data_IF_759004296305
#
_entry.id   IF_759004296305
#
_cell.length_a   1.000
_cell.length_b   1.000
_cell.length_c   1.000
_cell.angle_alpha   90.00
_cell.angle_beta   90.00
_cell.angle_gamma   90.00
#
_symmetry.space_group_name_H-M   'P 1'
#
loop_
_entity.id
_entity.type
_entity.pdbx_description
1 polymer ?
#
# COMPACT_ATOMS: atom_id res chain seq x y z
N UNK A 1 20.87 -9.56 1.21
CA UNK A 1 20.56 -8.88 -0.23
C UNK A 1 19.84 -7.21 0.88
N UNK A 2 19.92 -6.21 0.66
CA UNK A 2 19.49 -5.06 1.15
C UNK A 2 18.84 -4.39 0.41
N UNK A 3 17.70 -3.73 0.60
CA UNK A 3 16.88 -2.94 0.10
C UNK A 3 16.45 -1.60 1.29
N UNK A 4 16.89 -0.28 0.66
CA UNK A 4 16.48 0.88 0.93
C UNK A 4 15.12 1.65 0.35
N UNK A 5 14.34 2.02 1.37
CA UNK A 5 13.35 2.47 0.98
C UNK A 5 13.00 3.88 0.97
N UNK A 6 12.80 4.80 0.08
CA UNK A 6 12.33 6.32 0.27
C UNK A 6 11.30 6.55 1.50
N UNK A 7 11.46 7.85 1.85
CA UNK A 7 10.77 8.40 2.97
C UNK A 7 9.01 8.60 2.38
N UNK A 8 8.72 8.39 0.63
CA UNK A 8 7.56 8.29 0.44
C UNK A 8 7.45 7.21 -0.10
N UNK A 9 7.94 6.13 -0.39
CA UNK A 9 7.72 4.51 -0.17
C UNK A 9 7.83 4.78 -2.24
N UNK A 10 8.12 5.84 -2.80
CA UNK A 10 7.74 5.93 -4.26
C UNK A 10 8.97 5.59 -4.66
N UNK A 11 10.08 5.37 -4.07
CA UNK A 11 11.85 5.04 -4.69
C UNK A 11 12.39 4.36 -4.01
N UNK A 12 13.43 2.95 -4.06
CA UNK A 12 14.48 2.63 -3.51
C UNK A 12 15.47 2.46 -4.08
N UNK A 13 16.43 1.86 -3.36
CA UNK A 13 18.10 1.59 -3.69
C UNK A 13 18.50 -0.04 -3.53
N UNK A 14 18.81 -1.23 -3.75
CA UNK A 14 19.34 -2.19 -3.58
C UNK A 14 20.58 -2.23 -4.42
N UNK A 15 21.07 -3.26 -2.78
CA UNK A 15 22.54 -3.75 -3.28
C UNK A 15 22.47 -4.20 -4.16
N UNK A 16 23.75 -4.75 -5.11
CA UNK A 16 24.00 -6.06 -5.68
C UNK A 16 23.70 -7.61 -5.52
N UNK A 17 23.50 -7.71 -3.99
CA UNK A 17 23.18 -9.09 -3.69
C UNK A 17 21.35 -8.90 -3.96
N UNK A 18 20.42 -7.91 -3.04
CA UNK A 18 19.38 -7.67 -4.14
C UNK A 18 18.92 -7.94 -5.26
N UNK A 19 19.33 -7.28 -6.06
CA UNK A 19 19.16 -7.29 -7.56
C UNK A 19 19.49 -8.48 -7.80
N UNK A 20 20.60 -9.59 -7.61
CA UNK A 20 20.57 -10.94 -7.70
C UNK A 20 19.84 -11.75 -7.28
N UNK A 21 19.20 -11.70 -6.10
CA UNK A 21 17.49 -12.35 -5.69
C UNK A 21 16.60 -12.19 -6.22
N UNK A 22 16.81 -11.22 -6.45
CA UNK A 22 15.41 -10.76 -7.65
C UNK A 22 15.64 -10.72 -9.31
N UNK A 23 16.60 -11.07 -9.48
CA UNK A 23 16.93 -11.69 -11.29
C UNK A 23 16.91 -10.07 -12.04
N UNK A 24 17.54 -9.36 -11.07
CA UNK A 24 17.07 -7.59 -12.07
C UNK A 24 19.08 -7.73 -12.56
N UNK A 25 18.70 -7.21 -13.37
CA UNK A 25 20.24 -7.02 -14.13
C UNK A 25 20.83 -5.62 -13.27
N UNK A 26 21.95 -6.16 -12.69
CA UNK A 26 23.20 -4.99 -12.15
C UNK A 26 22.54 -3.53 -12.10
N UNK A 27 22.52 -2.45 -11.51
CA UNK A 27 21.60 -1.25 -11.28
C UNK A 27 22.58 -1.15 -12.44
N UNK A 28 21.53 -0.09 -13.32
CA UNK A 28 21.71 0.04 -14.70
C UNK A 28 22.88 0.60 -15.40
N UNK A 29 23.93 -0.02 -16.33
CA UNK A 29 25.01 0.44 -16.68
C UNK A 29 25.43 1.51 -16.80
N UNK A 30 23.60 2.84 -16.96
CA UNK A 30 24.10 3.88 -16.98
C UNK A 30 24.26 4.64 -15.31
N UNK A 31 23.48 4.04 -14.70
CA UNK A 31 23.72 5.07 -12.89
C UNK A 31 23.41 3.98 -11.84
N UNK A 32 25.23 3.39 -11.45
CA UNK A 32 24.99 2.59 -10.17
C UNK A 32 24.02 2.62 -9.36
N UNK A 33 24.38 4.06 -9.03
CA UNK A 33 23.50 4.64 -8.00
C UNK A 33 22.28 5.14 -7.67
N UNK A 34 21.50 5.24 -8.93
CA UNK A 34 19.93 5.41 -9.28
C UNK A 34 19.17 4.65 -8.63
N UNK A 35 17.95 5.56 -8.04
CA UNK A 35 17.09 4.75 -7.44
C UNK A 35 16.19 4.22 -8.62
N UNK A 36 15.69 2.91 -7.61
CA UNK A 36 14.44 1.94 -9.38
C UNK A 36 13.42 3.57 -8.43
N UNK A 37 12.34 3.88 -9.55
CA UNK A 37 10.74 4.46 -8.96
C UNK A 37 9.68 4.13 -9.76
N UNK A 38 8.57 4.49 -9.01
CA UNK A 38 7.65 4.18 -9.66
C UNK A 38 7.31 2.83 -9.93
N UNK A 39 6.56 2.57 -11.17
CA UNK A 39 6.23 1.04 -11.32
C UNK A 39 7.34 -0.13 -11.63
N UNK A 40 8.19 -0.02 -11.72
CA UNK A 40 9.11 -0.68 -11.67
C UNK A 40 9.71 -1.20 -9.96
N UNK A 41 9.62 -0.09 -9.24
CA UNK A 41 9.63 0.01 -7.77
C UNK A 41 8.89 -0.84 -7.25
N UNK A 42 7.52 -0.45 -7.08
CA UNK A 42 6.33 -1.30 -6.94
C UNK A 42 6.04 -2.48 -7.48
N UNK A 43 6.49 -3.07 -8.39
CA UNK A 43 6.49 -4.57 -9.35
C UNK A 43 7.73 -5.28 -8.00
N UNK A 44 8.66 -4.40 -7.69
CA UNK A 44 9.54 -5.15 -6.88
C UNK A 44 8.71 -5.26 -5.58
N UNK A 45 8.34 -4.30 -4.94
CA UNK A 45 7.82 -5.01 -3.28
C UNK A 45 6.84 -5.58 -3.67
N UNK A 46 5.81 -6.05 -4.52
CA UNK A 46 5.06 -7.19 -4.14
C UNK A 46 5.92 -8.74 -4.47
N UNK A 47 7.02 -8.46 -4.68
CA UNK A 47 7.93 -9.97 -5.06
C UNK A 47 9.03 -9.83 -3.75
N UNK A 48 9.16 -8.91 -2.58
CA UNK A 48 9.63 -9.45 -1.71
C UNK A 48 9.08 -10.46 -1.14
N UNK A 49 7.96 -11.32 -0.92
CA UNK A 49 7.91 -12.43 -0.33
C UNK A 49 8.27 -13.60 -1.08
N UNK A 50 9.15 -13.53 -2.20
CA UNK A 50 9.88 -14.34 -3.07
C UNK A 50 11.02 -14.33 -2.40
N UNK A 51 11.68 -13.65 -1.52
CA UNK A 51 13.05 -13.49 -0.42
C UNK A 51 12.64 -14.45 0.81
N UNK A 52 13.22 -15.17 1.00
CA UNK A 52 12.69 -16.54 2.14
C UNK A 52 13.18 -15.65 3.79
N UNK A 53 11.87 -15.66 4.35
CA UNK A 53 12.05 -15.00 5.35
C UNK A 53 11.16 -13.56 5.63
N UNK A 54 11.00 -13.45 4.36
CA UNK A 54 10.48 -11.80 4.11
C UNK A 54 8.83 -11.98 4.91
N UNK A 55 8.35 -12.81 4.51
CA UNK A 55 6.78 -13.08 5.01
C UNK A 55 6.56 -13.18 6.75
N UNK A 56 7.49 -13.83 7.50
CA UNK A 56 7.63 -13.71 9.00
C UNK A 56 7.67 -12.44 9.53
N UNK A 57 9.15 -11.43 9.21
CA UNK A 57 9.60 -10.60 9.34
C UNK A 57 8.16 -9.44 8.92
N UNK A 58 7.55 -9.44 7.86
CA UNK A 58 6.31 -8.51 7.57
C UNK A 58 5.22 -8.85 8.61
N UNK A 59 5.09 -10.17 9.00
CA UNK A 59 3.94 -10.56 10.35
C UNK A 59 4.68 -9.80 11.28
N UNK A 60 5.56 -10.27 11.68
CA UNK A 60 6.23 -9.67 13.14
C UNK A 60 5.88 -8.10 12.93
N UNK A 61 6.50 -7.53 11.57
CA UNK A 61 6.21 -5.96 11.70
C UNK A 61 4.63 -5.40 12.12
N UNK A 62 3.75 -5.63 11.27
CA UNK A 62 2.34 -5.43 11.60
C UNK A 62 2.06 -5.21 13.07
N UNK A 63 1.87 -6.65 13.59
CA UNK A 63 2.17 -6.84 15.58
C UNK A 63 2.79 -5.56 16.45
N UNK A 64 3.67 -5.19 15.96
CA UNK A 64 4.88 -4.13 16.00
C UNK A 64 4.09 -2.78 15.85
N UNK A 65 3.94 -2.74 14.85
CA UNK A 65 3.26 -1.04 14.20
C UNK A 65 1.55 -1.32 14.65
N UNK A 66 1.05 -2.64 15.22
CA UNK A 66 0.06 -2.04 15.99
C UNK A 66 -0.16 -1.69 17.22
N UNK A 67 1.08 -2.27 18.00
CA UNK A 67 1.50 -1.58 19.53
C UNK A 67 2.11 -0.08 19.29
N UNK A 68 3.00 0.23 18.42
CA UNK A 68 3.82 1.38 18.27
C UNK A 68 2.18 2.66 18.10
N UNK A 69 1.94 2.34 17.22
CA UNK A 69 0.72 2.94 16.62
C UNK A 69 -0.19 3.77 18.61
N UNK A 70 -0.35 2.47 19.25
CA UNK A 70 -1.37 2.41 20.28
C UNK A 70 -0.55 3.62 21.34
N UNK A 71 0.78 3.39 21.53
CA UNK A 71 1.37 4.21 22.05
C UNK A 71 2.06 5.61 22.03
N UNK A 72 1.81 5.93 21.00
CA UNK A 72 1.57 7.15 20.33
C UNK A 72 0.06 7.64 19.92
N UNK A 73 -1.14 7.24 20.89
CA UNK A 73 -2.14 7.49 21.17
C UNK A 73 -3.21 7.37 19.60
N UNK A 74 -2.60 6.96 18.53
CA UNK A 74 -3.03 6.41 17.22
C UNK A 74 -4.03 5.73 17.59
N UNK A 75 -5.39 5.74 17.22
CA UNK A 75 -6.40 4.92 17.68
C UNK A 75 -7.41 4.20 16.20
N UNK A 76 -7.14 4.92 15.56
CA UNK A 76 -7.38 4.44 14.47
C UNK A 76 -6.84 4.78 12.92
N UNK A 77 -6.63 3.94 11.63
CA UNK A 77 -6.26 4.93 10.51
C UNK A 77 -6.90 4.03 9.22
N UNK A 78 -6.55 4.54 8.50
CA UNK A 78 -7.36 4.33 7.20
C UNK A 78 -6.00 3.34 6.52
N UNK A 79 -5.46 1.85 6.11
CA UNK A 79 -5.25 1.48 5.62
C UNK A 79 -5.10 1.39 4.09
N UNK A 80 -4.19 2.07 3.14
CA UNK A 80 -4.39 1.93 1.99
C UNK A 80 -3.11 0.98 1.17
N UNK A 81 -2.72 0.23 1.64
CA UNK A 81 -1.78 -1.06 1.27
C UNK A 81 -2.81 -1.35 0.22
N UNK A 82 -1.36 -1.82 -0.91
CA UNK A 82 -1.39 -1.80 -2.68
C UNK A 82 -2.15 -2.76 -3.12
N UNK A 83 -2.03 -4.38 -2.36
CA UNK A 83 -2.41 -5.81 -2.35
C UNK A 83 -3.32 -6.07 -1.41
N UNK A 84 -4.02 -4.90 -0.59
CA UNK A 84 -4.82 -5.44 0.52
C UNK A 84 -6.52 -6.36 -0.33
N UNK A 85 -6.63 -7.71 0.11
CA UNK A 85 -7.98 -8.40 -0.09
C UNK A 85 -8.74 -8.07 1.57
N UNK A 86 -9.86 -7.77 1.37
CA UNK A 86 -10.56 -8.17 2.42
C UNK A 86 -10.58 -9.01 3.69
N UNK A 87 -9.82 -10.33 3.46
CA UNK A 87 -9.57 -11.37 4.29
C UNK A 87 -8.18 -11.46 4.90
N UNK A 88 -7.45 -10.48 4.27
CA UNK A 88 -5.96 -10.11 5.13
C UNK A 88 -6.16 -9.61 6.33
N UNK A 89 -6.71 -8.74 6.46
CA UNK A 89 -6.34 -8.37 8.08
C UNK A 89 -6.91 -8.95 8.71
N UNK A 90 -8.56 -9.83 8.56
CA UNK A 90 -9.08 -10.74 9.24
C UNK A 90 -7.95 -12.21 9.90
N UNK A 91 -8.00 -12.41 8.52
CA UNK A 91 -6.36 -13.54 8.38
C UNK A 91 -5.46 -13.16 9.48
N UNK A 92 -4.83 -12.31 9.60
CA UNK A 92 -3.57 -11.47 10.45
C UNK A 92 -4.30 -11.72 11.62
N UNK A 93 -4.95 -11.11 12.27
CA UNK A 93 -5.60 -10.80 13.66
C UNK A 93 -5.81 -11.75 14.49
N UNK A 94 -6.25 -13.20 13.21
CA UNK A 94 -6.54 -14.41 13.92
C UNK A 94 -5.30 -15.20 13.72
N UNK A 95 -4.62 -15.72 12.90
CA UNK A 95 -3.20 -15.77 13.16
C UNK A 95 -2.30 -15.49 14.43
N UNK A 96 -2.33 -14.25 14.87
CA UNK A 96 -1.74 -13.11 16.06
C UNK A 96 -2.62 -14.05 17.54
N UNK A 97 -4.31 -14.05 17.19
CA UNK A 97 -4.90 -15.23 18.24
C UNK A 97 -4.10 -16.19 18.44
N UNK A 98 -4.44 -17.20 17.26
CA UNK A 98 -4.03 -18.07 17.65
C UNK A 98 -2.44 -18.52 17.85
N UNK A 99 -1.84 -18.06 17.84
CA UNK A 99 -0.18 -17.69 18.37
C UNK A 99 -0.18 -17.11 19.92
N UNK A 100 -1.17 -16.52 20.15
CA UNK A 100 -1.71 -15.87 21.68
C UNK A 100 -0.30 -14.42 21.81
N UNK A 101 -0.72 -13.89 20.92
CA UNK A 101 0.02 -13.00 20.73
C UNK A 101 -0.80 -10.97 20.26
N UNK A 102 -1.97 -11.35 19.87
CA UNK A 102 -2.78 -10.62 19.63
C UNK A 102 -2.88 -9.43 20.39
N UNK A 103 -2.64 -8.36 20.55
CA UNK A 103 -3.03 -6.95 21.43
C UNK A 103 -4.15 -6.88 21.54
N UNK A 104 -4.46 -6.86 23.31
CA UNK A 104 -5.63 -6.52 24.26
C UNK A 104 -6.60 -5.27 23.62
N UNK A 105 -5.58 -4.69 23.25
CA UNK A 105 -6.13 -3.43 22.73
C UNK A 105 -6.16 -3.16 21.31
N UNK A 106 -6.70 -2.98 20.05
CA UNK A 106 -6.34 -2.75 19.03
C UNK A 106 -7.08 -1.51 17.97
N UNK A 107 -6.01 -0.56 17.33
CA UNK A 107 -6.80 0.11 16.71
C UNK A 107 -7.72 0.21 15.78
N UNK A 108 -8.73 0.74 15.72
CA UNK A 108 -9.89 0.90 14.80
C UNK A 108 -9.19 1.19 12.61
N UNK A 109 -9.29 -0.06 12.54
CA UNK A 109 -8.62 0.20 10.92
C UNK A 109 -9.71 -0.23 9.93
N UNK A 110 -9.52 0.43 8.91
CA UNK A 110 -10.42 1.46 7.83
C UNK A 110 -9.89 0.59 6.41
N UNK A 111 -10.04 -0.54 5.94
CA UNK A 111 -9.23 -0.89 4.65
C UNK A 111 -9.63 -0.44 3.33
N UNK A 112 -9.05 0.20 2.73
CA UNK A 112 -9.04 1.43 1.43
C UNK A 112 -9.22 0.38 -0.02
N UNK A 113 -9.72 0.74 -0.90
CA UNK A 113 -10.29 -0.40 -2.18
C UNK A 113 -9.67 0.68 -3.26
N UNK A 114 -8.62 0.06 -3.84
CA UNK A 114 -8.15 0.36 -5.14
C UNK A 114 -8.98 -0.07 -6.27
N UNK A 115 -8.94 1.17 -7.15
CA UNK A 115 -10.05 0.77 -8.80
C UNK A 115 -10.50 -0.30 -9.14
N UNK A 116 -8.97 -1.21 -9.17
CA UNK A 116 -9.08 -2.29 -10.05
C UNK A 116 -9.22 -3.64 -8.89
N UNK A 117 -9.39 -3.52 -7.65
CA UNK A 117 -10.15 -3.96 -6.60
C UNK A 117 -12.02 -3.77 -6.79
N UNK A 118 -12.09 -2.43 -7.14
CA UNK A 118 -13.86 -2.18 -7.06
C UNK A 118 -14.88 -3.54 -7.22
N UNK A 119 -14.90 -3.65 -7.97
CA UNK A 119 -15.76 -5.11 -8.62
C UNK A 119 -15.51 -6.03 -7.83
N UNK A 120 -14.79 -6.44 -7.03
CA UNK A 120 -14.58 -7.96 -6.35
C UNK A 120 -15.12 -7.70 -5.21
N UNK A 121 -14.57 -6.35 -4.37
CA UNK A 121 -15.72 -5.62 -3.39
C UNK A 121 -16.95 -5.83 -3.32
N UNK A 122 -17.44 -5.02 -4.86
CA UNK A 122 -19.03 -4.55 -4.66
C UNK A 122 -19.70 -6.41 -4.83
N UNK A 123 -18.88 -7.00 -5.32
CA UNK A 123 -19.04 -8.62 -5.90
C UNK A 123 -19.23 -9.38 -4.26
N UNK A 124 -19.24 -9.03 -3.44
CA UNK A 124 -19.09 -9.27 -1.67
C UNK A 124 -19.90 -8.63 -0.82
N UNK A 125 -20.47 -7.81 -1.91
CA UNK A 125 -21.63 -6.97 -0.95
C UNK A 125 -20.72 -5.85 0.35
N UNK A 126 -19.82 -5.58 -0.23
CA UNK A 126 -18.52 -4.59 0.86
C UNK A 126 -19.27 -3.31 0.32
N UNK A 127 -19.14 -2.64 1.91
CA UNK A 127 -19.62 -0.99 1.81
C UNK A 127 -18.98 -0.31 2.74
N UNK A 128 -18.21 0.72 2.28
CA UNK A 128 -17.70 1.72 3.03
C UNK A 128 -18.06 1.72 4.39
N UNK A 129 -17.67 1.43 5.69
CA UNK A 129 -18.33 0.80 6.76
C UNK A 129 -18.35 -0.26 7.21
N UNK A 130 -18.50 -1.50 5.92
CA UNK A 130 -19.42 -2.24 6.26
C UNK A 130 -17.88 -3.13 7.79
N UNK A 131 -18.78 -4.07 8.61
CA UNK A 131 -17.56 -4.64 9.42
C UNK A 131 -17.00 -5.79 8.37
N UNK A 132 -15.57 -6.39 8.85
CA UNK A 132 -15.51 -7.45 7.62
C UNK A 132 -15.57 -8.63 8.26
N UNK A 133 -15.59 -9.82 8.01
CA UNK A 133 -16.04 -10.85 8.28
C UNK A 133 -14.75 -11.25 9.26
N UNK A 134 -15.21 -11.51 10.62
CA UNK A 134 -14.12 -12.11 11.52
C UNK A 134 -13.41 -11.07 12.18
N UNK A 135 -14.13 -9.50 12.09
CA UNK A 135 -13.53 -8.32 12.58
C UNK A 135 -13.23 -8.72 14.40
N UNK A 136 -12.53 -8.24 15.15
CA UNK A 136 -12.70 -8.23 16.43
C UNK A 136 -13.54 -7.47 16.95
N UNK A 137 -14.19 -7.11 18.11
CA UNK A 137 -15.20 -6.00 18.81
C UNK A 137 -14.42 -5.26 19.76
N UNK A 138 -14.15 -3.96 19.70
CA UNK A 138 -14.10 -3.18 20.84
C UNK A 138 -14.83 -3.10 22.08
N UNK A 139 -14.42 -2.74 23.30
CA UNK A 139 -15.54 -2.84 24.33
C UNK A 139 -16.76 -1.69 24.02
N UNK A 140 -16.82 -0.88 23.01
CA UNK A 140 -18.15 -0.15 22.64
C UNK A 140 -19.20 -1.14 21.70
N UNK A 141 -18.43 -2.25 21.14
CA UNK A 141 -19.09 -3.31 20.20
C UNK A 141 -18.67 -3.20 18.98
N UNK A 142 -18.14 -1.73 18.71
CA UNK A 142 -18.20 -1.66 17.59
C UNK A 142 -16.95 -2.51 16.66
N UNK A 143 -16.98 -2.56 15.47
CA UNK A 143 -15.68 -3.48 14.63
C UNK A 143 -14.39 -2.79 14.44
N UNK A 144 -13.52 -3.39 15.03
CA UNK A 144 -12.20 -3.08 14.60
C UNK A 144 -11.99 -3.56 13.18
N UNK A 145 -12.43 -4.27 12.27
CA UNK A 145 -12.04 -4.02 10.75
C UNK A 145 -13.41 -3.75 9.94
N UNK A 146 -13.36 -2.65 9.42
CA UNK A 146 -14.07 -2.22 8.30
C UNK A 146 -13.75 -1.97 6.58
N UNK A 147 -14.13 -1.71 5.52
CA UNK A 147 -14.18 -1.68 4.60
C UNK A 147 -13.89 0.16 4.73
N UNK A 148 -12.99 0.52 3.98
CA UNK A 148 -12.59 1.90 3.91
C UNK A 148 -13.26 2.33 2.84
N UNK A 149 -12.79 3.44 2.72
CA UNK A 149 -13.27 4.47 0.96
C UNK A 149 -12.53 3.53 -0.13
N UNK A 150 -13.00 3.86 -1.33
CA UNK A 150 -12.46 3.84 -2.53
C UNK A 150 -11.32 4.63 -2.88
N UNK A 151 -9.90 4.04 -3.30
CA UNK A 151 -9.02 5.03 -3.48
C UNK A 151 -8.46 4.94 -5.11
N UNK A 152 -8.52 6.11 -5.77
CA UNK A 152 -8.19 6.53 -6.84
C UNK A 152 -6.88 7.34 -6.73
N UNK A 153 -5.73 6.60 -7.05
CA UNK A 153 -4.64 7.33 -7.79
C UNK A 153 -4.45 8.18 -9.08
N UNK A 154 -4.65 9.50 -8.87
CA UNK A 154 -5.16 10.41 -10.42
C UNK A 154 -3.93 10.39 -11.09
N UNK A 155 -2.97 10.69 -10.44
CA UNK A 155 -1.45 11.21 -11.37
C UNK A 155 -0.68 10.29 -10.03
N UNK A 156 0.74 10.89 -10.29
CA UNK A 156 1.95 10.37 -9.60
C UNK A 156 2.60 11.31 -8.58
N UNK A 157 3.57 11.96 -8.29
CA UNK A 157 3.92 12.18 -7.22
C UNK A 157 4.86 13.54 -7.32
N UNK A 158 4.96 14.54 -6.18
CA UNK A 158 6.06 15.59 -6.73
C UNK A 158 7.18 14.78 -6.69
N UNK A 159 8.13 13.92 -5.46
CA UNK A 159 9.18 13.26 -4.94
C UNK A 159 9.93 12.71 -5.96
N UNK A 160 8.93 12.10 -7.06
CA UNK A 160 9.06 11.70 -8.26
C UNK A 160 9.61 11.91 -9.74
N UNK A 161 8.85 13.40 -9.64
CA UNK A 161 8.97 13.85 -10.90
C UNK A 161 7.22 13.69 -11.37
N UNK A 162 6.55 12.89 -10.75
CA UNK A 162 5.47 12.14 -12.07
C UNK A 162 4.18 12.65 -11.67
N UNK A 163 3.81 13.89 -10.24
CA UNK A 163 3.04 14.55 -10.31
C UNK A 163 2.41 15.42 -11.16
N UNK A 164 1.09 15.41 -12.03
CA UNK A 164 0.44 16.09 -12.62
C UNK A 164 0.96 17.85 -12.37
N UNK A 165 0.89 18.41 -13.17
CA UNK A 165 1.54 19.97 -13.43
C UNK A 165 0.57 20.59 -14.40
N UNK A 166 0.48 21.99 -13.79
CA UNK A 166 0.18 22.87 -14.68
C UNK A 166 1.00 23.63 -15.73
N UNK A 167 2.16 23.52 -14.89
CA UNK A 167 3.39 24.09 -15.71
C UNK A 167 4.90 23.17 -15.89
N UNK A 168 5.59 22.44 -17.16
CA UNK A 168 6.41 21.95 -16.97
C UNK A 168 7.49 21.82 -15.66
N UNK A 169 7.46 20.92 -15.15
CA UNK A 169 9.10 20.84 -13.85
C UNK A 169 10.50 20.92 -15.16
N UNK A 170 11.20 21.56 -14.00
CA UNK A 170 12.60 22.05 -14.39
C UNK A 170 12.82 20.81 -15.26
N UNK A 171 13.48 21.80 -16.97
CA UNK A 171 14.00 21.18 -18.10
C UNK A 171 15.52 20.13 -17.21
N UNK A 172 16.48 20.41 -16.53
CA UNK A 172 17.23 19.65 -15.75
C UNK A 172 17.08 18.29 -15.04
N UNK A 173 15.90 18.24 -14.91
CA UNK A 173 15.38 16.84 -14.51
C UNK A 173 15.31 16.05 -15.51
N UNK A 174 15.33 16.39 -16.70
CA UNK A 174 15.36 15.49 -17.65
C UNK A 174 14.13 14.09 -17.59
N UNK A 175 13.14 14.37 -17.40
CA UNK A 175 11.86 13.85 -16.97
C UNK A 175 11.33 13.46 -18.06
N UNK A 176 10.88 12.23 -18.72
CA UNK A 176 9.72 12.09 -19.83
C UNK A 176 8.80 12.69 -20.27
N UNK A 177 7.82 13.09 -19.03
CA UNK A 177 6.53 13.73 -19.11
C UNK A 177 7.24 15.21 -18.18
N UNK A 178 7.15 16.11 -19.13
CA UNK A 178 7.39 17.34 -18.38
C UNK A 178 6.25 17.45 -17.45
N UNK A 179 5.42 17.21 -17.62
CA UNK A 179 4.41 17.71 -16.69
C UNK A 179 3.69 17.19 -16.04
N UNK A 180 4.38 15.73 -15.65
CA UNK A 180 3.70 14.42 -14.95
C UNK A 180 2.96 13.63 -15.56
N UNK A 181 2.21 13.14 -15.21
CA UNK A 181 1.25 11.64 -15.34
C UNK A 181 0.04 11.65 -14.98
N UNK A 182 -1.01 11.89 -16.13
CA UNK A 182 -2.59 11.74 -15.16
C UNK A 182 -3.13 10.28 -15.35
N UNK A 183 -3.00 9.45 -13.92
CA UNK A 183 -3.38 8.29 -14.16
C UNK A 183 -5.07 7.66 -14.70
N UNK A 184 -6.36 8.76 -14.55
CA UNK A 184 -7.41 8.43 -14.90
C UNK A 184 -7.88 9.84 -15.67
N UNK A 185 -8.70 9.05 -16.32
CA UNK A 185 -9.00 10.79 -17.26
C UNK A 185 -10.93 11.24 -16.25
N UNK A 186 -11.26 12.44 -16.48
CA UNK A 186 -12.27 12.51 -15.76
C UNK A 186 -13.70 12.18 -16.66
N UNK A 187 -13.91 10.99 -17.32
CA UNK A 187 -14.58 10.68 -17.97
C UNK A 187 -15.03 9.03 -17.10
N UNK A 188 -13.67 8.46 -16.64
CA UNK A 188 -13.33 7.64 -16.50
C UNK A 188 -13.45 7.67 -14.77
N UNK A 189 -13.36 8.75 -14.23
CA UNK A 189 -13.06 9.00 -12.92
C UNK A 189 -14.96 9.45 -12.42
N UNK A 190 -15.68 9.71 -13.04
CA UNK A 190 -16.82 9.93 -12.54
C UNK A 190 -17.52 8.54 -13.51
N UNK A 191 -17.37 7.90 -13.67
CA UNK A 191 -17.86 6.43 -13.54
C UNK A 191 -17.60 5.93 -12.80
N UNK A 192 -16.05 5.43 -12.52
CA UNK A 192 -15.59 5.10 -11.58
C UNK A 192 -16.56 5.31 -10.07
N UNK A 193 -16.55 6.79 -10.01
CA UNK A 193 -17.30 6.95 -8.77
C UNK A 193 -18.76 6.72 -8.46
N UNK A 194 -19.17 7.15 -9.62
CA UNK A 194 -20.97 6.25 -10.09
C UNK A 194 -21.01 5.02 -9.61
N UNK A 195 -19.79 3.78 -9.98
CA UNK A 195 -20.16 2.76 -9.49
C UNK A 195 -20.25 2.54 -8.31
N UNK A 196 -19.08 3.00 -7.62
CA UNK A 196 -18.48 3.01 -5.80
C UNK A 196 -19.56 3.59 -4.83
N UNK A 197 -20.88 4.55 -5.69
CA UNK A 197 -21.61 4.64 -5.12
C UNK A 197 -23.18 4.10 -4.87
N UNK A 198 -22.81 2.93 -5.34
CA UNK A 198 -24.17 2.23 -5.47
C UNK A 198 -24.01 1.12 -3.93
#
# INVERSE_FOLDING_TARGET
PTLLISGDVHSGWLNSAALRVFGLPGASAQDPGAPMKEDPWFALLDRLDEVPGTRELRESGYRQVLADMLSRGITGVVDMSWSEDPDDWPRRLRAMAEQGVLPQVLPRIRIGVYRDKLEHWIARGLRTGTALAGSPRLPDGSPVLVQGPLKVIADGSMGSGSAHMCQPYPAELGLEHACGVVNIDRAELTDLMARAGR
#
